data_IF_787355024609
#
_entry.id   IF_787355024609
#
_cell.length_a   1.000
_cell.length_b   1.000
_cell.length_c   1.000
_cell.angle_alpha   90.00
_cell.angle_beta   90.00
_cell.angle_gamma   90.00
#
_symmetry.space_group_name_H-M   'P 1'
#
loop_
_entity.id
_entity.type
_entity.pdbx_description
1 polymer ?
#
# COMPACT_ATOMS: atom_id res chain seq x y z
N UNK A 1 -43.10 13.01 -4.00
CA UNK A 1 -43.10 12.75 -5.72
C UNK A 1 -41.66 13.41 -5.22
N UNK A 2 -40.96 14.50 -4.78
CA UNK A 2 -39.50 15.32 -5.16
C UNK A 2 -38.47 14.11 -4.36
N UNK A 3 -38.97 13.78 -3.07
CA UNK A 3 -37.76 12.67 -2.43
C UNK A 3 -37.88 11.60 -2.92
N UNK A 4 -39.06 10.94 -3.85
CA UNK A 4 -39.18 9.74 -4.16
C UNK A 4 -38.44 9.71 -5.46
N UNK A 5 -38.18 10.43 -6.51
CA UNK A 5 -37.87 10.91 -7.01
C UNK A 5 -36.15 11.41 -7.34
N UNK A 6 -35.83 11.67 -5.94
CA UNK A 6 -34.42 11.89 -5.44
C UNK A 6 -33.53 10.23 -4.83
N UNK A 7 -35.01 9.56 -4.12
CA UNK A 7 -34.44 7.94 -4.22
C UNK A 7 -34.04 7.17 -5.30
N UNK A 8 -35.04 7.15 -6.49
CA UNK A 8 -34.79 6.50 -7.31
C UNK A 8 -33.54 6.99 -8.41
N UNK A 9 -32.77 7.96 -8.46
CA UNK A 9 -31.96 8.43 -9.32
C UNK A 9 -30.47 7.81 -8.41
N UNK A 10 -30.69 7.33 -7.02
CA UNK A 10 -29.33 6.78 -6.77
C UNK A 10 -29.18 5.58 -6.69
N UNK A 11 -29.74 5.10 -7.57
CA UNK A 11 -29.56 3.44 -7.50
C UNK A 11 -28.74 3.32 -8.76
N UNK A 12 -28.55 3.90 -9.61
CA UNK A 12 -27.49 3.34 -10.77
C UNK A 12 -26.34 4.12 -10.93
N UNK A 13 -26.20 5.15 -9.73
CA UNK A 13 -24.44 6.17 -9.89
C UNK A 13 -23.42 5.05 -8.77
N UNK A 14 -22.67 4.88 -9.65
CA UNK A 14 -21.52 4.29 -8.82
C UNK A 14 -20.93 4.90 -7.99
N UNK A 15 -20.31 4.41 -6.76
CA UNK A 15 -19.77 5.10 -5.33
C UNK A 15 -18.42 5.17 -5.39
N UNK A 16 -17.99 4.25 -5.69
CA UNK A 16 -16.33 4.16 -6.08
C UNK A 16 -16.12 3.73 -7.40
N UNK A 17 -14.46 4.48 -7.44
CA UNK A 17 -14.13 4.00 -9.04
C UNK A 17 -12.64 3.37 -8.41
N UNK A 18 -12.35 2.07 -8.54
CA UNK A 18 -11.24 1.27 -8.15
C UNK A 18 -10.57 2.13 -9.47
N UNK A 19 -8.71 2.68 -9.53
CA UNK A 19 -8.55 3.04 -10.72
C UNK A 19 -6.77 2.82 -11.00
N UNK A 20 -6.54 1.18 -11.90
CA UNK A 20 -5.61 0.78 -11.69
C UNK A 20 -4.68 1.14 -13.11
N UNK A 21 -4.37 2.09 -13.14
CA UNK A 21 -2.71 2.05 -13.54
C UNK A 21 -1.90 1.20 -13.85
N UNK A 22 -1.84 0.45 -15.17
CA UNK A 22 -1.22 -0.70 -15.26
C UNK A 22 0.19 -0.25 -16.74
N UNK A 23 1.51 -1.15 -16.46
CA UNK A 23 2.24 -1.20 -17.69
C UNK A 23 3.09 -2.73 -17.47
N UNK A 24 2.88 -3.22 -18.36
CA UNK A 24 3.53 -5.12 -18.03
C UNK A 24 3.39 -5.80 -17.01
N UNK A 25 1.53 -5.25 -16.58
CA UNK A 25 1.55 -5.95 -15.48
C UNK A 25 0.80 -7.10 -15.33
N UNK A 26 1.36 -8.38 -16.25
CA UNK A 26 0.65 -9.33 -16.30
C UNK A 26 0.57 -10.27 -15.75
N UNK A 27 1.50 -10.46 -14.66
CA UNK A 27 2.62 -11.23 -13.70
C UNK A 27 1.07 -10.81 -12.36
N UNK A 28 0.35 -9.78 -12.21
CA UNK A 28 -0.02 -9.34 -10.82
C UNK A 28 -1.60 -8.95 -11.11
N UNK A 29 -1.46 -8.37 -12.69
CA UNK A 29 -3.09 -7.94 -13.02
C UNK A 29 -4.39 -8.43 -12.90
N UNK A 30 -3.91 -10.10 -12.61
CA UNK A 30 -5.08 -11.16 -13.27
C UNK A 30 -5.42 -11.15 -11.44
N UNK A 31 -4.32 -11.19 -10.63
CA UNK A 31 -4.88 -11.80 -8.98
C UNK A 31 -5.20 -10.10 -8.81
N UNK A 32 -4.93 -9.22 -8.74
CA UNK A 32 -5.30 -8.09 -8.04
C UNK A 32 -6.98 -7.93 -8.31
N UNK A 33 -7.12 -8.21 -9.83
CA UNK A 33 -8.69 -8.08 -10.00
C UNK A 33 -9.24 -9.08 -9.58
N UNK A 34 -9.39 -9.97 -9.77
CA UNK A 34 -9.90 -11.73 -9.14
C UNK A 34 -10.47 -11.45 -7.74
N UNK A 35 -9.42 -10.14 -6.26
CA UNK A 35 -9.40 -10.27 -5.43
C UNK A 35 -10.42 -8.97 -5.50
N UNK A 36 -10.69 -8.27 -6.37
CA UNK A 36 -11.73 -6.95 -6.13
C UNK A 36 -12.69 -7.81 -6.42
N UNK A 37 -13.18 -8.28 -7.90
CA UNK A 37 -13.96 -8.87 -7.64
C UNK A 37 -14.83 -10.08 -6.76
N UNK A 38 -13.86 -10.79 -6.06
CA UNK A 38 -14.30 -11.46 -4.79
C UNK A 38 -14.84 -10.68 -3.83
N UNK A 39 -14.11 -9.75 -3.07
CA UNK A 39 -14.93 -9.04 -2.67
C UNK A 39 -16.03 -8.18 -3.03
N UNK A 40 -16.29 -7.92 -4.10
CA UNK A 40 -17.42 -7.03 -4.59
C UNK A 40 -18.97 -8.24 -4.38
N UNK A 41 -18.48 -9.32 -5.01
CA UNK A 41 -19.50 -10.26 -5.21
C UNK A 41 -20.06 -10.40 -3.59
N UNK A 42 -19.03 -11.18 -2.50
CA UNK A 42 -18.95 -11.51 -1.31
C UNK A 42 -19.86 -10.54 -0.49
N UNK A 43 -19.54 -9.21 -0.58
CA UNK A 43 -19.88 -8.28 0.04
C UNK A 43 -21.13 -7.25 -0.39
N UNK A 44 -21.32 -7.78 -1.80
CA UNK A 44 -22.70 -7.24 -2.58
C UNK A 44 -22.53 -5.87 -2.95
N UNK A 45 -21.02 -4.96 -3.29
CA UNK A 45 -20.94 -3.74 -3.34
C UNK A 45 -20.98 -3.29 -4.65
N UNK A 46 -22.36 -3.07 -5.46
CA UNK A 46 -22.81 -3.24 -6.72
C UNK A 46 -22.46 -1.93 -6.77
N UNK A 47 -22.05 -1.17 -6.19
CA UNK A 47 -22.07 0.19 -6.15
C UNK A 47 -20.55 0.53 -6.27
N UNK A 48 -19.50 -0.80 -7.09
CA UNK A 48 -18.22 -0.67 -7.12
C UNK A 48 -17.79 -0.47 -8.85
N UNK A 49 -16.88 -0.06 -9.00
CA UNK A 49 -16.59 -0.16 -10.45
C UNK A 49 -14.75 -0.74 -10.70
N UNK A 50 -14.20 -1.04 -11.67
CA UNK A 50 -13.27 -0.91 -11.63
C UNK A 50 -12.89 -0.36 -13.10
N UNK A 51 -11.20 0.49 -13.03
CA UNK A 51 -10.96 0.70 -14.32
C UNK A 51 -9.17 0.64 -14.54
N UNK A 52 -9.34 -0.09 -15.62
CA UNK A 52 -7.60 -0.46 -15.60
C UNK A 52 -7.18 0.41 -17.12
N UNK A 53 -6.23 1.14 -16.44
CA UNK A 53 -5.93 2.65 -18.11
C UNK A 53 -4.09 1.86 -17.85
N UNK A 54 -4.41 0.90 -19.32
CA UNK A 54 -2.99 -0.13 -19.73
C UNK A 54 -1.99 1.02 -20.67
N UNK A 55 -0.90 0.76 -20.20
CA UNK A 55 0.09 2.10 -20.78
C UNK A 55 0.70 1.64 -21.99
N UNK A 56 0.07 1.32 -22.94
CA UNK A 56 0.72 0.52 -24.00
C UNK A 56 1.62 -0.60 -23.56
N UNK A 57 0.91 -1.30 -22.79
CA UNK A 57 2.22 -2.81 -22.45
C UNK A 57 2.46 -3.76 -23.58
N UNK A 58 3.71 -4.15 -23.72
CA UNK A 58 3.89 -4.96 -24.62
C UNK A 58 3.91 -6.83 -24.24
N UNK A 59 3.53 -7.04 -22.90
CA UNK A 59 3.07 -8.40 -22.40
C UNK A 59 1.71 -8.61 -22.39
N UNK A 60 1.51 -9.85 -21.71
CA UNK A 60 -0.03 -10.41 -22.01
C UNK A 60 -1.08 -9.71 -21.44
N UNK A 61 -0.53 -8.79 -20.66
CA UNK A 61 -1.83 -7.89 -20.19
C UNK A 61 -2.74 -7.50 -20.96
N UNK A 62 -3.02 -7.16 -22.21
CA UNK A 62 -4.03 -7.09 -23.03
C UNK A 62 -5.02 -8.12 -23.38
N UNK A 63 -4.40 -9.23 -23.13
CA UNK A 63 -5.16 -10.58 -23.46
C UNK A 63 -6.17 -10.94 -22.19
N UNK A 64 -5.41 -10.44 -20.67
CA UNK A 64 -5.93 -10.89 -19.68
C UNK A 64 -6.88 -9.59 -19.58
N UNK A 65 -6.72 -8.31 -19.73
CA UNK A 65 -7.94 -7.84 -19.66
C UNK A 65 -9.33 -8.03 -20.81
N UNK A 66 -8.65 -8.38 -22.20
CA UNK A 66 -9.70 -8.84 -22.60
C UNK A 66 -10.41 -9.84 -22.24
N UNK A 67 -10.22 -11.02 -21.47
CA UNK A 67 -10.51 -12.10 -20.60
C UNK A 67 -11.78 -11.43 -19.54
N UNK A 68 -11.23 -10.84 -18.83
CA UNK A 68 -12.55 -10.22 -18.16
C UNK A 68 -13.20 -9.37 -18.21
N UNK A 69 -12.93 -8.58 -19.67
CA UNK A 69 -13.93 -7.33 -19.63
C UNK A 69 -15.78 -8.01 -20.22
N UNK A 70 -14.85 -9.19 -21.19
CA UNK A 70 -16.02 -10.36 -21.60
C UNK A 70 -16.80 -10.85 -20.80
N UNK A 71 -16.21 -11.19 -18.87
CA UNK A 71 -17.12 -12.24 -18.59
C UNK A 71 -17.70 -10.61 -17.37
N UNK A 72 -16.94 -9.45 -17.07
CA UNK A 72 -17.52 -8.90 -16.41
C UNK A 72 -17.91 -7.22 -16.76
N UNK A 73 -18.23 -6.84 -18.23
CA UNK A 73 -18.29 -5.43 -18.83
C UNK A 73 -19.20 -4.51 -18.21
N UNK A 74 -19.82 -4.82 -17.18
CA UNK A 74 -20.73 -4.01 -16.52
C UNK A 74 -20.16 -3.41 -15.29
N UNK A 75 -18.84 -4.19 -14.98
CA UNK A 75 -17.86 -4.11 -13.98
C UNK A 75 -16.52 -3.26 -13.83
N UNK A 76 -16.23 -3.70 -15.60
CA UNK A 76 -14.76 -3.26 -15.67
C UNK A 76 -14.81 -2.50 -16.99
N UNK A 77 -14.31 -1.09 -16.87
CA UNK A 77 -13.49 -0.37 -17.78
C UNK A 77 -12.16 0.02 -18.18
N UNK A 78 -11.99 -0.97 -19.05
CA UNK A 78 -10.45 -0.95 -19.91
C UNK A 78 -10.02 -0.24 -21.03
N UNK A 79 -9.03 0.49 -20.62
CA UNK A 79 -8.75 1.55 -21.74
C UNK A 79 -7.09 1.12 -22.16
N UNK A 80 -6.43 1.12 -23.31
CA UNK A 80 -5.29 1.26 -23.05
C UNK A 80 -4.86 2.16 -24.11
N UNK A 81 -3.94 3.23 -23.98
CA UNK A 81 -2.87 4.24 -24.73
C UNK A 81 -2.16 3.33 -25.69
N UNK A 82 -2.53 4.31 -26.57
CA UNK A 82 -1.55 3.81 -28.29
C UNK A 82 -0.21 4.41 -28.01
N UNK A 83 0.56 4.94 -27.03
CA UNK A 83 1.94 4.74 -26.56
C UNK A 83 2.14 4.65 -25.01
N UNK A 84 3.36 4.41 -24.59
CA UNK A 84 3.98 4.72 -23.03
C UNK A 84 3.80 6.13 -23.38
N UNK A 85 2.81 6.57 -22.29
CA UNK A 85 2.20 8.26 -21.76
C UNK A 85 3.50 8.41 -20.27
N UNK A 86 4.05 7.65 -20.00
CA UNK A 86 4.26 7.99 -18.45
C UNK A 86 3.48 7.71 -17.30
N UNK A 87 3.89 7.40 -16.48
CA UNK A 87 3.15 6.84 -14.92
C UNK A 87 2.08 7.72 -14.58
N UNK A 88 3.01 9.26 -14.10
CA UNK A 88 1.65 10.32 -13.84
C UNK A 88 0.78 10.54 -14.95
N UNK A 89 0.83 10.54 -16.09
CA UNK A 89 0.00 10.52 -17.15
C UNK A 89 -0.97 9.27 -17.34
N UNK A 90 -0.65 8.29 -17.32
CA UNK A 90 -1.91 7.00 -16.89
C UNK A 90 -2.36 7.48 -15.76
N UNK A 91 -1.65 7.85 -14.41
CA UNK A 91 -2.78 8.10 -13.28
C UNK A 91 -3.72 8.65 -13.69
N UNK A 92 -3.25 10.18 -14.11
CA UNK A 92 -4.19 11.15 -14.56
C UNK A 92 -5.32 10.84 -15.64
N UNK A 93 -5.07 9.97 -16.72
CA UNK A 93 -6.00 9.45 -17.51
C UNK A 93 -6.68 8.52 -16.74
N UNK A 94 -6.50 7.14 -16.15
CA UNK A 94 -7.43 6.49 -15.15
C UNK A 94 -7.85 7.16 -14.49
N UNK A 95 -7.95 7.99 -13.90
CA UNK A 95 -8.73 9.16 -12.84
C UNK A 95 -9.78 9.36 -13.82
N UNK A 96 -9.43 9.86 -14.53
CA UNK A 96 -10.57 10.52 -15.94
C UNK A 96 -11.48 9.62 -16.23
N UNK A 97 -11.43 8.24 -16.16
CA UNK A 97 -12.04 7.69 -16.80
C UNK A 97 -13.82 7.27 -15.65
N UNK A 98 -13.20 7.66 -14.51
CA UNK A 98 -14.25 7.04 -13.15
C UNK A 98 -15.35 7.79 -13.48
N UNK A 99 -16.25 6.88 -13.09
CA UNK A 99 -18.18 7.49 -12.65
C UNK A 99 -18.26 7.24 -11.84
N UNK A 100 -17.66 6.31 -10.72
CA UNK A 100 -17.66 6.56 -9.39
C UNK A 100 -17.56 8.11 -8.56
N UNK A 101 -18.29 8.49 -7.35
CA UNK A 101 -18.60 9.58 -6.91
C UNK A 101 -16.72 9.83 -6.11
N UNK A 102 -16.27 8.48 -5.79
CA UNK A 102 -14.99 8.96 -5.44
C UNK A 102 -14.08 7.72 -6.22
N UNK A 103 -12.79 7.96 -6.48
CA UNK A 103 -11.75 7.51 -7.22
C UNK A 103 -10.90 7.26 -5.97
N UNK A 104 -10.16 5.71 -5.80
CA UNK A 104 -9.44 5.38 -5.26
C UNK A 104 -8.20 4.62 -6.55
N UNK A 105 -6.73 5.30 -6.20
CA UNK A 105 -6.51 5.75 -7.21
C UNK A 105 -5.65 3.71 -6.47
N UNK A 106 -5.51 2.44 -7.10
CA UNK A 106 -4.96 1.41 -6.70
C UNK A 106 -3.62 0.96 -7.79
N UNK A 107 -2.38 0.31 -7.05
CA UNK A 107 -1.35 -0.73 -7.82
C UNK A 107 -2.06 -1.54 -8.50
N UNK A 108 -1.10 -2.16 -9.45
CA UNK A 108 -1.28 -3.31 -10.11
C UNK A 108 -1.40 -4.51 -9.35
N UNK A 109 0.10 -4.23 -8.29
CA UNK A 109 0.28 -5.36 -7.62
C UNK A 109 0.02 -5.49 -6.44
N UNK A 110 -1.10 -4.19 -5.62
CA UNK A 110 -1.34 -4.23 -4.42
C UNK A 110 -2.39 -4.40 -4.25
N UNK A 111 -3.72 -4.92 -2.85
CA UNK A 111 -4.57 -5.61 -3.20
C UNK A 111 -5.53 -4.78 -1.75
N UNK A 112 -6.54 -5.60 -1.62
CA UNK A 112 -7.94 -5.06 -0.41
C UNK A 112 -7.38 -6.41 0.67
N UNK A 113 -6.77 -5.37 2.45
CA UNK A 113 -7.18 -6.70 3.02
C UNK A 113 -8.30 -7.11 3.12
N UNK A 114 -8.71 -7.75 4.22
CA UNK A 114 -9.97 -9.13 4.50
C UNK A 114 -11.14 -7.50 4.35
N UNK A 115 -12.00 -8.06 4.06
CA UNK A 115 -13.25 -6.92 4.08
C UNK A 115 -12.58 -5.31 4.16
N UNK A 116 -11.63 -4.93 3.85
CA UNK A 116 -11.13 -3.83 3.51
C UNK A 116 -11.84 -2.88 2.35
N UNK A 117 -12.37 -3.67 1.01
CA UNK A 117 -12.89 -2.75 0.39
C UNK A 117 -14.57 -2.16 1.27
N UNK A 118 -14.91 -3.18 1.87
CA UNK A 118 -16.51 -3.39 2.27
C UNK A 118 -16.43 -1.77 3.77
N UNK A 119 -14.87 -1.58 4.13
CA UNK A 119 -14.86 -0.73 5.35
C UNK A 119 -14.53 0.42 4.63
N UNK A 120 -13.89 0.82 3.25
CA UNK A 120 -14.11 1.71 2.67
C UNK A 120 -15.08 2.05 2.08
N UNK A 121 -16.00 1.27 1.66
CA UNK A 121 -17.34 1.81 0.86
C UNK A 121 -18.45 2.07 2.15
N UNK A 122 -18.03 1.60 3.66
CA UNK A 122 -18.62 2.25 4.55
C UNK A 122 -18.99 3.67 4.55
N UNK A 123 -17.43 3.86 5.02
CA UNK A 123 -17.08 4.93 5.85
C UNK A 123 -17.15 6.19 4.20
N UNK A 124 -17.06 5.99 3.09
CA UNK A 124 -17.32 6.53 1.73
C UNK A 124 -19.33 7.11 1.67
N UNK A 125 -20.10 6.16 2.05
CA UNK A 125 -21.47 6.45 2.61
C UNK A 125 -21.43 6.92 3.46
N UNK A 126 -21.05 6.73 4.72
CA UNK A 126 -21.14 7.39 5.74
C UNK A 126 -21.15 8.81 5.93
N UNK A 127 -20.05 9.15 5.00
CA UNK A 127 -19.38 10.67 4.99
C UNK A 127 -19.19 11.16 3.44
N UNK A 128 -20.20 11.43 2.69
CA UNK A 128 -20.87 11.50 1.36
C UNK A 128 -19.81 12.54 0.88
N UNK A 129 -19.70 13.53 2.15
CA UNK A 129 -19.01 15.02 1.94
C UNK A 129 -17.62 15.06 1.81
N UNK A 130 -16.86 13.78 2.66
CA UNK A 130 -14.99 13.93 2.05
C UNK A 130 -14.67 14.44 0.73
N UNK A 131 -13.45 14.94 0.73
CA UNK A 131 -12.49 15.30 -0.28
C UNK A 131 -11.67 14.36 -0.35
N UNK A 132 -11.09 13.77 0.65
CA UNK A 132 -9.61 13.20 0.68
C UNK A 132 -9.86 12.02 1.77
N UNK A 133 -9.49 10.69 1.46
CA UNK A 133 -9.61 9.68 2.71
C UNK A 133 -7.74 8.76 2.17
N UNK A 134 -7.29 8.98 3.36
CA UNK A 134 -6.02 8.02 3.47
C UNK A 134 -5.86 6.86 4.03
N UNK A 135 -5.87 5.89 3.76
CA UNK A 135 -6.05 4.66 3.70
C UNK A 135 -4.82 3.51 4.76
N UNK A 136 -5.03 2.83 5.54
CA UNK A 136 -3.82 2.42 6.25
C UNK A 136 -3.46 0.78 5.58
N UNK A 137 -1.92 0.42 5.10
CA UNK A 137 -1.81 -0.94 4.71
C UNK A 137 -0.61 -1.47 5.45
N UNK A 138 -0.66 -2.46 5.09
CA UNK A 138 0.53 -3.81 5.30
C UNK A 138 1.69 -3.59 3.87
N UNK A 139 3.00 -4.08 4.23
CA UNK A 139 4.05 -4.28 3.17
C UNK A 139 3.95 -5.88 3.53
N UNK A 140 3.51 -6.52 1.92
CA UNK A 140 3.63 -8.36 2.00
C UNK A 140 5.56 -8.62 1.09
N UNK A 141 6.01 -9.22 1.79
CA UNK A 141 7.17 -10.21 0.41
C UNK A 141 6.68 -11.20 0.13
N UNK A 142 6.50 -11.20 -1.31
CA UNK A 142 6.19 -12.53 -1.63
C UNK A 142 7.39 -13.39 -2.04
N UNK A 143 8.48 -12.77 -1.82
CA UNK A 143 9.90 -13.11 -2.35
C UNK A 143 10.59 -14.38 -1.03
N UNK A 144 9.77 -13.81 0.20
CA UNK A 144 10.09 -14.84 1.43
C UNK A 144 8.47 -15.22 1.81
N UNK A 145 7.88 -16.37 1.24
CA UNK A 145 6.71 -17.43 1.81
C UNK A 145 5.22 -16.59 1.83
N UNK A 146 5.33 -15.40 1.61
CA UNK A 146 4.02 -14.83 1.93
C UNK A 146 4.35 -13.91 3.23
N UNK A 147 5.35 -13.82 3.87
CA UNK A 147 5.61 -13.45 4.89
C UNK A 147 5.48 -11.53 4.93
N UNK A 148 4.58 -11.10 5.57
CA UNK A 148 4.49 -9.58 6.14
C UNK A 148 5.48 -9.26 6.74
N UNK A 149 7.09 -8.70 6.50
CA UNK A 149 8.38 -8.29 6.65
C UNK A 149 8.21 -7.15 7.52
N UNK A 150 6.99 -6.31 7.27
CA UNK A 150 7.29 -5.23 8.15
C UNK A 150 6.13 -4.52 8.06
N UNK A 151 5.82 -4.06 9.63
CA UNK A 151 4.91 -2.46 9.09
C UNK A 151 6.04 -1.42 9.44
N UNK A 152 6.85 -1.19 7.91
CA UNK A 152 7.75 -0.83 8.12
C UNK A 152 8.10 1.04 8.49
N UNK A 153 6.52 1.16 8.59
CA UNK A 153 6.20 2.78 8.90
C UNK A 153 5.65 2.68 10.28
N UNK A 154 5.86 1.81 11.39
CA UNK A 154 5.99 2.56 12.50
C UNK A 154 7.00 3.29 12.67
N UNK A 155 6.57 4.71 12.34
CA UNK A 155 6.80 5.36 13.00
C UNK A 155 6.38 6.06 14.35
N UNK A 156 6.73 6.34 15.16
CA UNK A 156 6.38 6.33 16.76
C UNK A 156 5.11 6.24 17.22
N UNK A 157 4.23 6.70 16.07
CA UNK A 157 2.83 7.37 16.40
C UNK A 157 2.05 6.48 15.34
N UNK A 158 1.96 5.00 16.26
CA UNK A 158 0.31 4.58 15.36
C UNK A 158 -0.82 5.57 15.61
N UNK A 159 -1.22 5.08 14.39
CA UNK A 159 -2.53 6.16 14.30
C UNK A 159 -4.07 4.96 14.94
N UNK A 160 -4.59 4.99 16.38
CA UNK A 160 -4.52 4.24 16.71
C UNK A 160 -6.46 3.93 16.62
N UNK A 161 -6.92 5.15 16.22
CA UNK A 161 -8.48 5.15 15.78
C UNK A 161 -8.34 6.22 14.59
N UNK A 162 -9.18 5.57 13.66
CA UNK A 162 -9.47 6.83 13.07
C UNK A 162 -9.83 7.99 12.82
N UNK A 163 -9.65 8.90 12.05
CA UNK A 163 -9.37 10.25 12.78
C UNK A 163 -10.22 10.85 11.44
N UNK A 164 -10.96 12.22 11.61
CA UNK A 164 -11.88 12.80 10.90
C UNK A 164 -11.61 14.34 11.24
N UNK A 165 -11.28 14.87 9.81
CA UNK A 165 -10.84 16.26 10.04
C UNK A 165 -11.00 16.71 9.44
N UNK A 166 -12.16 18.59 9.58
CA UNK A 166 -12.75 18.87 9.31
C UNK A 166 -11.98 20.39 9.46
N UNK A 167 -12.08 21.21 8.30
CA UNK A 167 -11.28 22.57 8.70
C UNK A 167 -9.61 22.76 9.26
N UNK A 168 -9.08 21.69 9.07
CA UNK A 168 -7.73 21.28 9.56
C UNK A 168 -7.07 20.33 9.19
N UNK A 169 -6.55 20.74 7.27
CA UNK A 169 -5.54 20.20 6.32
C UNK A 169 -4.34 20.43 7.24
N UNK A 170 -3.80 21.04 7.82
CA UNK A 170 -2.40 21.09 8.75
C UNK A 170 -2.29 19.85 8.84
N UNK A 171 -2.93 19.58 10.27
CA UNK A 171 -3.05 18.75 11.42
C UNK A 171 -3.43 16.74 10.63
N UNK A 172 -4.47 17.00 9.93
CA UNK A 172 -4.37 16.32 8.44
C UNK A 172 -2.61 15.84 8.20
N UNK A 173 -2.40 16.71 7.30
CA UNK A 173 -1.00 16.23 6.55
C UNK A 173 0.10 16.16 7.31
N UNK A 174 -0.14 16.79 9.12
CA UNK A 174 0.89 15.77 9.78
C UNK A 174 1.20 14.28 10.17
N UNK A 175 -0.31 14.21 10.19
CA UNK A 175 -0.48 12.80 10.59
C UNK A 175 -0.50 11.51 9.54
N UNK A 176 -0.78 12.44 7.95
CA UNK A 176 -0.77 11.26 7.09
C UNK A 176 0.73 11.10 7.13
N UNK A 177 1.86 11.53 7.34
CA UNK A 177 3.25 11.47 7.28
C UNK A 177 3.54 10.91 5.73
N UNK A 178 4.14 9.76 6.06
CA UNK A 178 4.89 8.83 4.63
C UNK A 178 3.40 7.91 3.50
N UNK A 179 2.38 7.59 4.76
CA UNK A 179 1.44 6.65 3.79
C UNK A 179 0.73 7.63 2.54
N UNK A 180 1.09 8.69 1.95
CA UNK A 180 1.02 9.51 0.84
C UNK A 180 2.01 8.85 -0.34
N UNK A 181 3.12 8.23 0.22
CA UNK A 181 3.72 7.74 -0.18
C UNK A 181 3.41 6.38 -0.89
N UNK A 182 2.72 5.29 -0.84
CA UNK A 182 1.75 4.25 -1.15
C UNK A 182 0.53 5.25 -2.14
N UNK A 183 0.88 5.22 -3.59
CA UNK A 183 -0.84 5.39 -4.52
C UNK A 183 -1.50 4.53 -3.73
N UNK A 184 -1.33 3.44 -3.70
CA UNK A 184 -2.92 3.01 -3.08
C UNK A 184 -3.66 2.83 -1.95
N UNK A 185 -3.10 4.14 -1.09
CA UNK A 185 -3.44 4.78 0.01
C UNK A 185 -4.28 5.91 -0.30
N UNK A 186 -4.33 6.43 -1.27
CA UNK A 186 -5.04 7.38 -2.01
C UNK A 186 -6.38 7.53 -2.66
N UNK A 187 -7.63 7.75 -1.38
CA UNK A 187 -8.90 8.36 -2.26
C UNK A 187 -9.24 9.38 -2.29
N UNK A 188 -9.69 9.94 -2.96
CA UNK A 188 -10.81 11.51 -3.20
C UNK A 188 -12.03 11.27 -3.81
N UNK A 189 -12.51 12.70 -3.55
CA UNK A 189 -13.74 12.72 -4.01
C UNK A 189 -13.59 13.20 -5.79
N UNK A 190 -14.31 12.57 -6.83
CA UNK A 190 -13.89 12.72 -8.07
C UNK A 190 -13.97 14.18 -8.71
N UNK A 191 -14.89 14.76 -7.93
CA UNK A 191 -15.30 16.44 -8.11
C UNK A 191 -13.95 17.10 -7.94
N UNK A 192 -12.85 16.87 -6.79
CA UNK A 192 -12.30 17.42 -6.45
C UNK A 192 -10.97 17.05 -7.70
N UNK A 193 -10.77 16.18 -7.96
CA UNK A 193 -9.64 15.64 -8.79
C UNK A 193 -9.78 16.97 -10.51
N UNK A 194 -11.10 16.82 -10.65
CA UNK A 194 -11.35 17.78 -11.82
C UNK A 194 -10.90 18.85 -11.91
N UNK A 195 -11.18 19.65 -10.46
CA UNK A 195 -11.18 21.10 -10.07
C UNK A 195 -9.40 21.58 -9.93
N UNK A 196 -8.33 20.40 -10.06
CA UNK A 196 -6.94 20.47 -9.65
C UNK A 196 -6.67 21.27 -11.24
N UNK A 197 -5.76 22.29 -11.14
CA UNK A 197 -5.19 23.44 -11.89
C UNK A 197 -3.87 22.73 -12.97
N UNK A 198 -3.85 22.61 -13.20
CA UNK A 198 -2.22 22.80 -13.87
C UNK A 198 -1.80 21.58 -13.66
N UNK A 199 -2.43 20.42 -13.49
CA UNK A 199 -1.83 19.07 -13.30
C UNK A 199 -1.16 18.19 -13.95
N UNK A 200 -0.91 18.85 -15.28
CA UNK A 200 0.06 18.25 -16.54
C UNK A 200 1.70 18.73 -15.78
N UNK A 201 1.77 19.92 -15.20
CA UNK A 201 3.09 20.33 -14.66
C UNK A 201 4.01 19.02 -13.88
N UNK A 202 3.02 18.25 -13.21
CA UNK A 202 3.40 16.83 -12.44
C UNK A 202 3.97 15.91 -13.20
N UNK A 203 3.51 15.62 -14.78
CA UNK A 203 4.12 14.79 -15.27
C UNK A 203 5.25 14.59 -15.64
N UNK A 204 5.96 13.17 -15.47
CA UNK A 204 7.14 12.55 -15.76
C UNK A 204 7.98 12.76 -14.30
N UNK A 205 7.36 12.85 -12.81
CA UNK A 205 7.35 13.18 -12.09
C UNK A 205 7.72 11.81 -10.94
N UNK A 206 6.97 11.10 -11.35
CA UNK A 206 6.95 9.67 -10.78
C UNK A 206 6.06 9.60 -9.42
N UNK A 207 5.14 10.73 -9.12
CA UNK A 207 4.01 11.01 -7.61
C UNK A 207 3.42 12.18 -8.19
N UNK A 208 2.85 12.12 -8.96
CA UNK A 208 1.86 13.31 -9.38
C UNK A 208 0.13 13.00 -8.07
N UNK A 209 0.18 11.95 -7.50
CA UNK A 209 -1.09 11.35 -6.59
C UNK A 209 -0.57 12.36 -5.08
N UNK A 210 0.89 12.84 -5.12
CA UNK A 210 1.01 13.55 -3.83
C UNK A 210 0.96 14.94 -4.10
N UNK A 211 1.01 15.69 -4.85
CA UNK A 211 0.53 16.98 -5.29
C UNK A 211 -1.21 16.93 -5.08
N UNK A 212 -1.81 15.83 -5.91
CA UNK A 212 -3.34 15.90 -5.67
C UNK A 212 -3.52 15.92 -4.19
N UNK A 213 -3.15 14.79 -3.34
CA UNK A 213 -3.45 15.13 -1.79
C UNK A 213 -3.37 16.16 -1.36
N UNK A 214 -2.07 17.09 -1.58
CA UNK A 214 -1.66 18.38 -0.96
C UNK A 214 -2.81 19.44 -1.37
N UNK A 215 -3.09 19.40 -3.13
CA UNK A 215 -3.87 20.27 -3.59
C UNK A 215 -5.18 20.08 -2.75
N UNK A 216 -6.02 19.07 -3.03
CA UNK A 216 -7.52 18.36 -2.38
C UNK A 216 -7.42 18.86 -1.02
N UNK A 217 -6.66 18.14 -0.29
CA UNK A 217 -6.75 18.08 1.30
C UNK A 217 -6.75 20.08 1.78
N UNK A 218 -6.01 20.75 1.29
CA UNK A 218 -5.77 22.38 1.35
C UNK A 218 -7.36 23.10 1.05
N UNK A 219 -7.46 22.73 -0.13
CA UNK A 219 -9.00 23.00 -0.68
C UNK A 219 -10.33 23.19 -0.53
N UNK A 220 -10.35 21.62 0.03
CA UNK A 220 -11.75 21.36 0.89
C UNK A 220 -11.53 21.18 2.09
N UNK A 221 -10.61 20.44 2.91
CA UNK A 221 -10.35 20.09 3.85
C UNK A 221 -11.47 19.55 4.60
N UNK A 222 -11.79 18.44 3.90
CA UNK A 222 -12.36 17.71 5.07
C UNK A 222 -11.88 16.23 4.47
N UNK A 223 -10.91 15.34 5.72
CA UNK A 223 -10.36 14.60 5.42
C UNK A 223 -10.68 13.56 6.41
N UNK A 224 -10.02 12.14 5.87
CA UNK A 224 -10.30 10.78 6.88
C UNK A 224 -9.20 10.33 6.91
N UNK A 225 -8.64 9.79 8.06
CA UNK A 225 -7.40 8.69 8.03
C UNK A 225 -7.79 7.10 8.60
N UNK A 226 -7.82 6.58 8.22
CA UNK A 226 -7.63 5.36 8.81
C UNK A 226 -6.90 4.44 9.36
N UNK A 227 -7.47 4.12 10.56
CA UNK A 227 -6.25 3.38 12.08
C UNK A 227 -5.37 2.40 11.47
N UNK A 228 -4.10 2.37 12.22
CA UNK A 228 -2.91 1.33 11.43
C UNK A 228 -3.66 -0.36 12.39
N UNK A 229 -4.54 -0.03 12.84
CA UNK A 229 -4.92 -0.86 13.64
C UNK A 229 -6.07 -2.92 12.84
N UNK A 230 -6.47 -1.72 12.04
CA UNK A 230 -7.18 -2.90 10.56
C UNK A 230 -6.71 -2.10 9.01
N UNK A 231 -5.36 -2.80 8.49
CA UNK A 231 -5.16 -2.35 7.21
C UNK A 231 -6.31 -2.06 6.49
N UNK A 232 -6.27 -1.14 5.30
CA UNK A 232 -7.58 -1.46 4.00
C UNK A 232 -6.53 -1.84 3.14
N UNK A 233 -5.33 -1.77 3.33
CA UNK A 233 -4.42 -2.44 1.80
C UNK A 233 -3.01 -3.27 2.09
N UNK A 234 -2.88 -4.36 1.29
CA UNK A 234 -2.02 -4.50 1.25
C UNK A 234 -0.92 -4.83 0.20
N UNK A 235 0.58 -3.80 0.20
CA UNK A 235 0.86 -3.52 -1.09
C UNK A 235 2.17 -4.55 -0.95
N UNK A 236 2.49 -4.70 -2.31
CA UNK A 236 3.69 -5.92 -2.33
C UNK A 236 5.11 -4.91 -2.57
N UNK A 237 6.06 -5.39 -2.17
CA UNK A 237 7.10 -4.78 -1.78
C UNK A 237 8.71 -5.40 -2.70
N UNK A 238 8.05 -7.00 -3.49
CA UNK A 238 9.44 -7.06 -3.81
C UNK A 238 9.25 -6.81 -5.85
N UNK A 239 8.40 -5.82 -5.88
CA UNK A 239 8.08 -5.10 -7.17
C UNK A 239 8.53 -3.90 -7.14
N UNK A 240 8.98 -3.21 -6.22
CA UNK A 240 9.36 -2.07 -6.10
C UNK A 240 11.18 -1.95 -7.32
N UNK A 241 10.47 -2.09 -9.05
CA UNK A 241 11.24 -1.83 -9.71
C UNK A 241 12.24 -0.59 -9.84
N UNK A 242 11.58 1.00 -9.16
CA UNK A 242 11.71 2.36 -8.87
C UNK A 242 13.34 1.98 -8.36
N UNK A 243 13.08 1.04 -6.92
CA UNK A 243 13.99 1.33 -5.85
C UNK A 243 15.40 0.81 -6.43
N UNK A 244 15.24 -0.48 -7.44
CA UNK A 244 16.63 -1.50 -7.92
C UNK A 244 16.75 -0.26 -9.14
N UNK A 245 16.47 0.33 -10.16
CA UNK A 245 16.59 0.64 -11.28
C UNK A 245 17.39 2.10 -10.74
N UNK A 246 18.12 2.91 -11.93
CA UNK A 246 19.72 4.08 -11.53
C UNK A 246 18.49 5.35 -11.52
N UNK A 247 17.23 4.82 -11.65
CA UNK A 247 16.69 6.23 -11.42
C UNK A 247 15.59 6.38 -10.21
N UNK A 248 15.86 5.39 -9.34
CA UNK A 248 15.32 5.36 -7.93
C UNK A 248 15.90 6.60 -6.98
N UNK A 249 17.01 7.33 -7.47
CA UNK A 249 17.19 8.74 -6.54
C UNK A 249 16.70 9.80 -7.11
N UNK A 250 16.22 9.76 -8.37
CA UNK A 250 15.45 10.81 -8.87
C UNK A 250 13.51 11.02 -8.56
N UNK A 251 13.44 9.74 -7.93
CA UNK A 251 11.85 9.48 -7.78
C UNK A 251 11.56 9.98 -6.39
N UNK A 252 12.87 9.62 -5.84
CA UNK A 252 12.85 9.72 -4.10
C UNK A 252 13.15 11.25 -4.17
N UNK A 253 13.98 12.30 -4.82
CA UNK A 253 13.87 13.68 -4.85
C UNK A 253 12.54 14.27 -5.41
N UNK A 254 12.23 13.81 -6.29
CA UNK A 254 10.99 14.25 -6.95
C UNK A 254 10.39 14.32 -6.08
N UNK A 255 9.76 13.62 -5.16
CA UNK A 255 9.01 13.91 -4.06
C UNK A 255 9.13 15.08 -3.00
N UNK A 256 10.58 15.05 -2.20
CA UNK A 256 10.20 16.95 -1.82
C UNK A 256 10.17 17.81 -2.30
N UNK A 257 10.59 17.95 -3.61
CA UNK A 257 9.88 19.12 -4.28
C UNK A 257 8.74 18.94 -4.62
N UNK A 258 7.79 18.37 -4.66
CA UNK A 258 6.66 18.43 -4.91
C UNK A 258 6.07 18.49 -3.79
N UNK A 259 6.29 18.01 -2.78
CA UNK A 259 5.82 18.89 -1.00
C UNK A 259 6.12 20.33 -0.85
N UNK A 260 7.11 20.97 -1.62
CA UNK A 260 7.47 21.86 -1.39
C UNK A 260 6.80 22.96 -1.99
N UNK A 261 5.68 22.27 -2.62
CA UNK A 261 4.56 23.24 -3.35
C UNK A 261 3.48 23.04 -2.01
N UNK A 262 3.14 22.85 -0.28
CA UNK A 262 2.56 22.76 0.41
C UNK A 262 2.37 23.96 1.10
N UNK A 263 4.04 24.80 0.78
CA UNK A 263 4.14 26.20 1.34
C UNK A 263 3.48 27.13 0.05
N UNK A 264 3.38 26.91 -1.28
CA UNK A 264 2.66 28.08 -2.18
C UNK A 264 1.14 27.55 -2.47
N UNK A 265 0.53 26.32 -1.53
CA UNK A 265 -0.49 26.31 -1.59
C UNK A 265 -1.27 27.33 0.12
N UNK A 266 -0.27 27.30 0.76
CA UNK A 266 -0.64 28.07 2.17
C UNK A 266 -0.72 27.27 3.29
N UNK A 267 -0.53 26.02 3.34
CA UNK A 267 0.06 24.94 4.45
C UNK A 267 0.84 25.84 5.14
N UNK A 268 0.55 25.55 7.11
CA UNK A 268 1.53 25.88 7.95
C UNK A 268 3.10 25.80 7.55
N UNK A 269 3.94 26.27 7.49
CA UNK A 269 5.42 25.68 7.31
C UNK A 269 5.65 24.92 7.99
N UNK A 270 5.44 24.39 8.93
CA UNK A 270 5.62 22.91 10.14
C UNK A 270 5.57 21.75 9.25
N UNK A 271 4.34 22.07 8.19
CA UNK A 271 3.76 20.64 7.42
C UNK A 271 5.15 20.21 6.59
N UNK A 272 5.55 21.20 6.28
CA UNK A 272 6.67 21.19 4.76
C UNK A 272 7.90 20.65 5.51
N UNK A 273 8.18 21.42 6.82
CA UNK A 273 9.05 21.26 7.88
C UNK A 273 9.46 19.88 8.59
N UNK A 274 8.64 19.24 8.72
CA UNK A 274 8.02 17.84 9.21
C UNK A 274 8.29 16.72 8.67
N UNK A 275 7.93 17.16 6.88
CA UNK A 275 8.12 16.12 6.19
C UNK A 275 9.50 15.99 5.31
N UNK A 276 9.74 17.11 5.58
CA UNK A 276 11.43 17.50 4.74
C UNK A 276 12.59 16.67 5.77
N UNK A 277 11.93 16.67 7.20
CA UNK A 277 12.65 16.12 8.13
C UNK A 277 12.72 14.84 8.24
N UNK A 278 11.26 14.11 8.04
CA UNK A 278 11.35 13.00 8.11
C UNK A 278 12.16 12.50 7.23
N UNK A 279 12.18 12.77 6.02
CA UNK A 279 12.93 12.28 4.51
C UNK A 279 14.64 12.07 4.44
N UNK A 280 14.96 13.28 5.12
CA UNK A 280 16.19 13.37 5.44
C UNK A 280 16.52 12.34 6.26
N UNK A 281 15.83 11.82 7.16
CA UNK A 281 16.07 10.52 8.44
C UNK A 281 16.74 8.89 7.62
N UNK A 282 14.76 9.30 6.82
CA UNK A 282 14.97 7.81 5.93
C UNK A 282 16.22 7.93 4.84
N UNK A 283 16.72 9.01 4.60
CA UNK A 283 17.56 8.90 3.43
C UNK A 283 19.52 8.54 3.76
N UNK A 284 19.31 9.49 5.52
CA UNK A 284 20.59 8.99 5.61
C UNK A 284 20.61 7.50 5.99
N UNK A 285 19.68 6.78 6.55
CA UNK A 285 19.14 5.37 6.95
C UNK A 285 19.54 4.49 5.84
N UNK A 286 19.20 4.41 4.25
CA UNK A 286 19.14 4.20 3.40
C UNK A 286 20.18 4.26 2.22
N UNK A 287 20.89 5.81 2.24
CA UNK A 287 22.06 6.01 1.64
C UNK A 287 23.41 5.34 1.40
N UNK A 288 23.83 4.38 2.58
CA UNK A 288 24.84 3.50 2.31
C UNK A 288 24.49 2.22 1.70
N UNK A 289 23.14 2.10 1.53
CA UNK A 289 22.90 0.67 0.86
C UNK A 289 22.78 1.10 -0.64
N UNK A 290 21.98 2.14 -0.69
CA UNK A 290 21.65 2.61 -2.65
C UNK A 290 23.24 3.12 -2.32
N UNK A 291 24.14 3.44 -2.31
CA UNK A 291 25.28 4.15 -2.82
C UNK A 291 26.39 2.10 -3.70
N UNK A 292 26.12 1.56 -1.83
CA UNK A 292 26.71 0.14 -2.28
C UNK A 292 25.73 -0.56 -3.75
N UNK A 293 25.24 -0.22 -4.02
CA UNK A 293 24.13 -0.76 -5.20
C UNK A 293 24.46 0.03 -6.78
N UNK A 294 25.74 0.89 -6.67
CA UNK A 294 25.93 1.90 -7.83
C UNK A 294 25.20 3.13 -8.00
N UNK A 295 24.39 3.33 -7.45
CA UNK A 295 23.90 4.73 -7.16
C UNK A 295 24.66 6.05 -7.41
N UNK A 296 25.20 6.32 -8.70
CA UNK A 296 25.75 7.34 -9.26
C UNK A 296 24.80 8.15 -8.98
N UNK A 297 24.95 8.96 -7.76
CA UNK A 297 24.05 10.22 -7.28
C UNK A 297 24.05 11.22 -8.07
N UNK A 298 23.33 11.75 -9.20
CA UNK A 298 24.28 13.12 -10.37
C UNK A 298 24.40 14.08 -9.65
N UNK A 299 25.47 14.68 -9.11
CA UNK A 299 25.52 15.96 -8.87
C UNK A 299 24.48 16.81 -8.99
N UNK A 300 24.39 17.29 -9.66
CA UNK A 300 23.49 18.45 -10.06
C UNK A 300 22.23 18.13 -9.70
N UNK A 301 21.48 16.82 -9.36
CA UNK A 301 20.39 16.38 -9.03
C UNK A 301 20.47 16.72 -7.22
N UNK A 302 21.68 16.45 -6.63
CA UNK A 302 21.78 16.41 -5.09
C UNK A 302 21.56 18.37 -4.74
N UNK A 303 22.48 18.91 -5.31
CA UNK A 303 22.02 20.10 -5.42
C UNK A 303 21.13 21.15 -5.34
N UNK A 304 20.58 20.53 -6.82
CA UNK A 304 18.97 20.69 -6.66
C UNK A 304 17.67 20.69 -6.09
N UNK A 305 17.95 19.61 -4.98
CA UNK A 305 17.07 19.45 -3.81
C UNK A 305 17.42 19.61 -2.54
N UNK A 306 19.19 19.82 -2.17
CA UNK A 306 19.59 19.93 -1.05
C UNK A 306 19.41 21.06 -0.04
N UNK A 307 18.75 22.16 -1.36
CA UNK A 307 18.29 23.33 -0.50
C UNK A 307 17.25 23.15 0.47
N UNK A 308 16.38 22.06 0.65
CA UNK A 308 14.85 21.93 1.68
C UNK A 308 15.76 21.81 3.07
N UNK A 309 17.18 21.17 2.77
CA UNK A 309 17.69 20.92 4.05
C UNK A 309 19.11 21.51 4.88
N UNK A 310 19.22 22.82 4.05
CA UNK A 310 20.34 23.70 4.60
C UNK A 310 20.08 23.61 5.66
N UNK A 311 19.30 23.56 6.37
CA UNK A 311 18.82 24.21 7.88
C UNK A 311 18.68 23.37 8.59
N UNK A 312 18.76 22.21 8.47
CA UNK A 312 19.01 20.93 9.09
C UNK A 312 20.18 20.45 9.23
N UNK A 313 20.93 20.35 10.83
CA UNK A 313 21.99 19.83 11.24
C UNK A 313 22.52 18.75 10.74
N UNK A 314 21.51 17.41 10.46
CA UNK A 314 21.59 16.42 10.46
C UNK A 314 22.03 16.07 9.35
N UNK A 315 21.64 17.40 8.03
CA UNK A 315 22.38 17.02 7.14
C UNK A 315 23.77 17.41 6.51
N UNK A 316 24.40 17.64 7.46
CA UNK A 316 25.46 18.47 7.02
C UNK A 316 26.49 17.35 8.11
N UNK A 317 26.01 16.73 9.47
CA UNK A 317 27.12 15.92 10.38
C UNK A 317 25.87 14.21 10.29
N UNK A 318 25.70 14.05 9.12
CA UNK A 318 25.12 12.79 9.41
C UNK A 318 25.45 12.37 7.60
N UNK A 319 24.37 13.18 7.01
CA UNK A 319 24.00 12.81 5.05
C UNK A 319 25.15 13.11 4.52
N UNK A 320 25.65 14.40 4.66
CA UNK A 320 26.94 14.65 3.86
C UNK A 320 28.02 13.53 3.92
N UNK A 321 28.60 13.39 5.17
CA UNK A 321 29.73 12.48 5.46
C UNK A 321 29.91 11.12 4.70
N UNK A 322 28.07 10.28 4.65
CA UNK A 322 27.59 9.48 3.72
C UNK A 322 27.53 9.42 2.16
N UNK A 323 26.90 10.54 1.84
CA UNK A 323 27.00 10.89 0.64
C UNK A 323 28.41 10.64 -0.28
N UNK A 324 29.58 11.32 0.65
CA UNK A 324 31.13 11.89 0.29
C UNK A 324 32.21 10.29 0.10
N UNK A 325 31.29 9.21 1.33
CA UNK A 325 32.64 8.20 1.14
C UNK A 325 32.92 7.41 0.35
N UNK A 326 34.01 7.49 0.33
CA UNK A 326 34.39 6.10 -0.83
C UNK A 326 33.86 4.75 -0.88
N UNK A 327 33.18 4.08 -2.08
CA UNK A 327 32.34 2.97 -1.44
C UNK A 327 32.93 1.66 -0.96
N UNK A 328 34.35 1.96 -1.25
CA UNK A 328 35.13 1.13 -0.79
C UNK A 328 35.04 0.83 0.83
N UNK A 329 35.06 2.26 1.15
CA UNK A 329 34.60 2.31 2.76
C UNK A 329 33.16 1.66 3.47
N UNK A 330 32.04 2.43 2.47
CA UNK A 330 30.64 2.15 2.57
C UNK A 330 30.32 0.29 2.46
N UNK A 331 31.06 -0.54 1.47
CA UNK A 331 31.13 -2.05 1.67
C UNK A 331 31.77 -2.30 2.58
N UNK A 332 33.05 -2.29 3.15
CA UNK A 332 33.52 -2.50 4.20
C UNK A 332 33.12 -2.48 5.59
N UNK A 333 32.32 -1.54 5.93
CA UNK A 333 31.67 -0.72 7.02
C UNK A 333 30.19 -2.01 6.91
N UNK A 334 29.60 -2.61 5.48
CA UNK A 334 28.49 -3.55 5.61
C UNK A 334 28.88 -5.15 5.80
N UNK A 335 30.26 -4.85 5.09
CA UNK A 335 30.86 -6.45 5.25
C UNK A 335 30.46 -7.00 6.71
N UNK A 336 30.50 -6.48 7.57
CA UNK A 336 29.82 -6.68 9.36
C UNK A 336 28.70 -6.87 9.85
N UNK A 337 27.36 -6.59 8.39
CA UNK A 337 25.62 -6.05 9.18
C UNK A 337 25.22 -7.66 7.99
N UNK A 338 25.60 -8.18 7.16
CA UNK A 338 24.89 -8.95 6.40
C UNK A 338 25.46 -10.18 6.47
N UNK A 339 25.90 -10.50 7.20
CA UNK A 339 26.38 -12.06 7.28
C UNK A 339 25.49 -13.09 8.30
N UNK A 340 24.16 -12.47 8.56
CA UNK A 340 22.90 -13.25 9.37
C UNK A 340 21.59 -12.70 8.79
N UNK A 341 21.38 -13.47 7.84
CA UNK A 341 19.84 -13.37 7.58
C UNK A 341 19.60 -13.73 6.43
N UNK A 342 19.95 -15.26 5.73
CA UNK A 342 19.19 -16.07 4.64
C UNK A 342 18.13 -16.07 4.96
N UNK A 343 17.17 -16.60 3.90
CA UNK A 343 15.91 -16.84 3.90
C UNK A 343 15.57 -17.80 5.19
N UNK A 344 15.02 -18.09 6.33
CA UNK A 344 14.65 -18.83 7.26
C UNK A 344 13.45 -19.72 7.02
N UNK A 345 13.13 -21.08 5.61
CA UNK A 345 12.22 -21.82 5.75
C UNK A 345 11.22 -21.52 6.48
N UNK A 346 10.06 -21.60 6.27
CA UNK A 346 8.92 -21.14 6.98
C UNK A 346 8.16 -22.95 6.94
N UNK A 347 7.66 -23.32 7.87
CA UNK A 347 6.66 -24.02 7.59
C UNK A 347 5.35 -23.67 8.53
N UNK A 348 3.88 -24.49 7.92
CA UNK A 348 2.74 -24.23 8.00
C UNK A 348 2.41 -25.24 9.33
N UNK A 349 1.90 -25.16 10.61
CA UNK A 349 1.67 -26.65 11.30
C UNK A 349 0.61 -26.51 11.28
N UNK A 350 -0.40 -25.60 10.73
CA UNK A 350 -1.89 -26.14 11.06
C UNK A 350 -2.69 -25.44 10.34
N UNK A 351 -3.74 -25.33 9.07
CA UNK A 351 -4.75 -24.69 8.87
C UNK A 351 -5.81 -25.49 9.29
N UNK A 352 -6.78 -24.12 9.72
CA UNK A 352 -8.15 -24.72 9.97
C UNK A 352 -9.12 -23.97 9.14
N UNK A 353 -10.02 -23.76 8.49
CA UNK A 353 -10.67 -23.71 7.29
C UNK A 353 -11.45 -22.26 8.11
N UNK A 354 -12.80 -22.51 9.10
CA UNK A 354 -13.19 -21.80 9.60
C UNK A 354 -12.74 -20.67 10.75
N UNK A 355 -11.43 -20.43 11.01
CA UNK A 355 -11.10 -19.36 11.61
C UNK A 355 -9.64 -18.70 11.35
N UNK A 356 -9.34 -18.88 9.98
CA UNK A 356 -7.86 -17.72 9.48
C UNK A 356 -7.57 -18.02 9.98
N UNK A 357 -6.69 -18.69 11.19
CA UNK A 357 -4.97 -18.91 11.69
C UNK A 357 -4.00 -19.67 10.88
N UNK A 358 -2.71 -18.72 10.37
CA UNK A 358 -1.15 -19.44 9.82
C UNK A 358 -0.61 -19.15 11.04
N UNK A 359 0.39 -19.93 11.45
CA UNK A 359 1.73 -19.89 12.50
C UNK A 359 2.66 -19.95 11.82
N UNK A 360 3.63 -19.62 11.91
CA UNK A 360 5.03 -19.63 10.78
C UNK A 360 6.56 -19.51 11.98
N UNK A 361 6.90 -20.42 11.93
CA UNK A 361 8.23 -21.16 12.64
C UNK A 361 9.04 -20.68 11.69
N UNK A 362 10.62 -20.45 12.00
CA UNK A 362 11.88 -20.71 11.77
C UNK A 362 12.01 -22.20 11.61
N UNK A 363 13.12 -22.85 11.36
CA UNK A 363 14.11 -23.92 11.50
C UNK A 363 14.64 -24.53 12.67
N UNK A 364 14.57 -23.24 13.62
CA UNK A 364 14.99 -23.93 14.96
C UNK A 364 13.91 -24.06 15.88
N UNK A 365 12.52 -24.09 15.35
CA UNK A 365 11.30 -24.15 16.23
C UNK A 365 10.45 -22.85 16.87
N UNK A 366 11.40 -21.86 16.24
CA UNK A 366 10.90 -20.40 16.94
C UNK A 366 9.81 -19.84 16.17
N UNK A 367 9.06 -19.17 16.64
CA UNK A 367 7.87 -18.79 16.29
C UNK A 367 8.23 -17.13 15.85
N UNK A 368 7.92 -16.83 15.05
CA UNK A 368 8.17 -15.53 13.94
C UNK A 368 6.91 -14.50 13.95
N UNK A 369 6.05 -14.90 13.23
CA UNK A 369 4.81 -14.49 12.58
C UNK A 369 3.09 -15.30 12.86
N UNK A 370 1.95 -14.64 12.99
CA UNK A 370 0.61 -14.91 13.09
C UNK A 370 -0.58 -14.50 12.56
N UNK A 371 -0.85 -15.21 11.71
CA UNK A 371 -2.23 -14.76 11.11
C UNK A 371 -3.53 -15.02 11.68
N UNK A 372 -4.50 -14.08 11.57
CA UNK A 372 -6.24 -14.00 12.33
C UNK A 372 -6.44 -12.90 11.60
N UNK A 373 -7.90 -13.48 11.23
CA UNK A 373 -8.93 -11.96 10.98
C UNK A 373 -9.61 -11.60 12.13
N UNK A 374 -9.31 -11.25 13.41
CA UNK A 374 -9.66 -11.66 14.59
C UNK A 374 -9.18 -10.66 15.55
N UNK A 375 -9.55 -9.79 16.88
CA UNK A 375 -8.32 -8.83 17.36
C UNK A 375 -7.77 -9.75 18.53
N UNK A 376 -6.69 -9.60 18.83
CA UNK A 376 -5.61 -10.17 19.65
C UNK A 376 -6.24 -10.67 20.70
N UNK A 377 -7.33 -10.23 21.35
CA UNK A 377 -8.28 -10.96 22.36
C UNK A 377 -8.81 -11.91 21.82
N UNK A 378 -10.31 -11.42 20.54
CA UNK A 378 -11.04 -12.77 19.99
C UNK A 378 -10.21 -13.48 19.22
N UNK A 379 -8.96 -13.23 19.00
CA UNK A 379 -8.09 -14.55 18.72
C UNK A 379 -8.18 -16.06 19.52
N UNK A 380 -7.56 -15.86 21.25
CA UNK A 380 -7.32 -16.44 22.13
C UNK A 380 -8.99 -16.91 22.50
N UNK A 381 -9.71 -16.10 21.95
CA UNK A 381 -11.42 -16.54 22.43
C UNK A 381 -11.69 -17.92 21.40
N UNK A 382 -11.18 -17.56 20.04
CA UNK A 382 -11.31 -18.74 19.08
C UNK A 382 -10.72 -19.74 19.27
N UNK A 383 -9.80 -19.33 19.67
CA UNK A 383 -8.34 -20.57 19.36
C UNK A 383 -9.06 -21.65 20.74
N UNK A 384 -9.15 -20.78 21.99
CA UNK A 384 -9.59 -21.61 22.75
C UNK A 384 -11.29 -22.52 22.65
N UNK A 385 -11.70 -21.96 21.71
CA UNK A 385 -13.24 -22.83 21.08
C UNK A 385 -12.73 -23.65 20.51
N UNK A 386 -11.70 -23.32 19.40
CA UNK A 386 -11.31 -24.66 18.16
C UNK A 386 -10.32 -25.04 19.27
N UNK A 387 -10.19 -25.27 19.87
CA UNK A 387 -8.98 -26.30 20.97
C UNK A 387 -10.15 -27.07 21.86
N UNK A 388 -11.13 -26.43 22.54
CA UNK A 388 -11.76 -27.07 23.27
C UNK A 388 -13.09 -27.94 21.94
N UNK A 389 -12.82 -27.74 20.84
CA UNK A 389 -13.63 -28.73 20.13
C UNK A 389 -12.76 -29.73 19.22
N UNK A 390 -11.65 -29.59 19.84
CA UNK A 390 -10.52 -30.45 19.39
C UNK A 390 -10.30 -30.61 17.95
N UNK A 391 -10.32 -29.59 17.11
CA UNK A 391 -9.64 -28.78 16.04
C UNK A 391 -8.16 -28.59 16.34
N UNK A 392 -7.50 -28.46 17.46
CA UNK A 392 -6.12 -27.55 17.43
C UNK A 392 -5.52 -29.04 18.48
N UNK A 393 -4.24 -29.29 18.54
CA UNK A 393 -3.87 -29.92 19.33
C UNK A 393 -3.16 -29.42 20.72
N UNK A 394 -3.39 -30.27 21.60
CA UNK A 394 -3.10 -29.55 23.05
C UNK A 394 -1.78 -29.12 22.89
N UNK A 395 -0.44 -29.40 22.52
CA UNK A 395 0.87 -28.79 22.50
C UNK A 395 0.70 -27.77 21.29
N UNK A 396 0.08 -27.73 20.19
CA UNK A 396 -0.26 -25.98 19.84
C UNK A 396 -0.89 -25.73 20.35
N UNK A 397 -2.12 -25.58 21.31
CA UNK A 397 -2.63 -24.71 22.51
C UNK A 397 -2.38 -24.48 23.42
N UNK A 398 -1.10 -24.64 24.10
CA UNK A 398 -0.26 -24.38 25.13
C UNK A 398 1.02 -23.64 24.20
N UNK A 399 1.06 -23.92 22.96
CA UNK A 399 2.38 -23.17 22.34
C UNK A 399 1.85 -21.78 22.04
N UNK A 400 0.72 -21.77 21.39
CA UNK A 400 0.52 -20.23 21.38
C UNK A 400 -0.38 -19.14 22.43
N UNK A 401 -1.14 -20.06 23.59
CA UNK A 401 -1.65 -19.39 24.95
C UNK A 401 -0.33 -19.09 25.31
N UNK A 402 0.98 -19.35 25.28
CA UNK A 402 2.21 -19.01 26.48
C UNK A 402 2.81 -17.73 25.44
N UNK A 403 1.76 -17.48 24.37
CA UNK A 403 2.54 -16.24 23.00
C UNK A 403 1.52 -15.05 23.74
N UNK A 404 0.48 -15.69 24.43
CA UNK A 404 -0.77 -14.24 24.60
C UNK A 404 -0.38 -13.30 25.88
N UNK A 405 1.18 -13.15 26.36
CA UNK A 405 1.88 -12.45 27.02
C UNK A 405 3.32 -11.64 26.06
N UNK A 406 3.48 -12.33 25.09
CA UNK A 406 4.48 -11.88 24.60
C UNK A 406 3.89 -10.99 23.54
N UNK A 407 4.42 -9.38 23.02
CA UNK A 407 3.41 -8.72 22.62
C UNK A 407 3.91 -9.04 20.79
N UNK A 408 3.68 -9.72 20.22
CA UNK A 408 2.92 -10.23 19.09
C UNK A 408 2.10 -9.45 17.96
N UNK A 409 1.99 -9.27 17.31
CA UNK A 409 1.23 -8.23 16.38
C UNK A 409 0.18 -8.97 15.49
N UNK A 410 -0.79 -9.22 15.86
CA UNK A 410 -1.97 -10.08 15.13
C UNK A 410 -2.04 -9.54 13.58
N UNK A 411 -1.74 -10.45 12.47
CA UNK A 411 -2.04 -10.38 10.95
C UNK A 411 -3.31 -10.83 10.55
N UNK A 412 -4.26 -9.53 10.06
CA UNK A 412 -5.47 -9.85 8.98
C UNK A 412 -4.93 -10.98 7.59
N UNK A 413 -5.58 -11.69 7.50
CA UNK A 413 -5.74 -12.77 6.45
C UNK A 413 -6.13 -12.38 4.98
N UNK A 414 -5.27 -13.15 4.35
CA UNK A 414 -5.17 -12.95 3.12
C UNK A 414 -4.43 -13.67 1.83
N UNK A 415 -3.20 -14.32 2.83
CA UNK A 415 -2.85 -15.55 1.74
C UNK A 415 -3.73 -16.95 1.98
N UNK A 416 -4.59 -17.18 2.07
CA UNK A 416 -5.10 -18.49 2.37
C UNK A 416 -5.78 -19.09 1.22
N UNK A 417 -6.55 -18.15 0.63
CA UNK A 417 -6.99 -18.65 -0.76
C UNK A 417 -6.60 -18.49 -2.04
N UNK A 418 -6.48 -20.09 -2.43
CA UNK A 418 -6.36 -20.25 -3.88
C UNK A 418 -5.06 -21.21 -4.81
N UNK A 419 -3.75 -20.31 -4.51
CA UNK A 419 -3.07 -20.96 -5.05
C UNK A 419 -1.97 -21.90 -4.18
N UNK A 420 -1.87 -21.12 -3.11
CA UNK A 420 -0.73 -22.17 -2.31
C UNK A 420 -1.24 -22.83 -1.91
N UNK A 421 -2.37 -23.46 -1.39
CA UNK A 421 -2.54 -25.11 -1.29
C UNK A 421 -2.49 -25.97 -2.40
N UNK A 422 -2.69 -25.87 -3.68
CA UNK A 422 -2.69 -26.99 -4.67
C UNK A 422 -1.03 -27.51 -4.98
N UNK A 423 0.11 -26.45 -4.72
CA UNK A 423 1.56 -26.69 -4.39
C UNK A 423 1.93 -27.07 -3.44
N UNK A 424 1.40 -26.72 -1.92
CA UNK A 424 1.46 -27.66 -0.71
C UNK A 424 1.02 -28.97 -0.94
N UNK A 425 -0.35 -29.55 -1.09
CA UNK A 425 -0.67 -30.36 -1.10
C UNK A 425 0.16 -31.64 -1.99
N UNK A 426 0.49 -31.19 -3.46
CA UNK A 426 1.44 -31.74 -4.29
C UNK A 426 2.47 -32.21 -3.75
N UNK A 427 3.49 -31.17 -3.00
CA UNK A 427 4.48 -31.66 -1.53
C UNK A 427 4.46 -32.68 -1.19
N UNK A 428 3.16 -32.19 -0.15
CA UNK A 428 2.96 -33.87 0.82
C UNK A 428 2.55 -34.74 0.37
N UNK A 429 1.60 -34.56 -0.68
CA UNK A 429 0.80 -36.15 -1.19
C UNK A 429 2.44 -36.63 -1.85
N UNK A 430 3.73 -36.52 -2.23
CA UNK A 430 4.84 -37.18 -1.92
C UNK A 430 5.72 -37.41 -1.26
N UNK A 431 5.54 -37.00 0.11
CA UNK A 431 5.74 -37.55 1.24
C UNK A 431 5.09 -38.21 1.95
N UNK A 432 4.10 -38.46 1.64
CA UNK A 432 2.94 -39.89 2.46
C UNK A 432 3.69 -41.23 1.83
N UNK A 433 4.20 -40.83 0.84
CA UNK A 433 5.01 -42.30 0.32
C UNK A 433 6.05 -42.40 0.60
N UNK A 434 6.73 -41.98 1.88
CA UNK A 434 7.75 -42.40 2.17
C UNK A 434 7.91 -42.55 3.68
#
# INVERSE_FOLDING_TARGET
MQEEFSKNIIRDSKLLSICIPTYNGAKSIEKNIDTIIKQIEEEKLNCVEIIVSDNCSTDDTPNIMNAYIKKHKDLIIYSRNKSNVGYDRNVDLCCALAKGKFIHILGDDDYYSFKGLKRLCAVLKEYPDLSLVVLSNYYLRVKHYGQIVSRKHINTKFVIKDKFYKNDCDSFMIDVEDRIWLVSNIVFKKECHEKIPNLKQFYKKDWIHIYMVLYIAKRWQNCYIFADKYPIIVATVDTQAWLNNTDGPRIYFNNIWIYSFANELGYDPKVFKVYSKHMLKDYIKNISYKRSKGLLTNIKYIFKYFRYWFNEPLFYCRFIPKLLLPEIVISLLRGRRHKKEGPKKLECLQSIADVEVVVLCNEVGRFEQFVSGSSYNGMYENLKLLYEKKYVSDEFYKLVSRLRYKKLVPYSTYVLHQQYYAGLVEHYSKIRNL
#
